data_IF_220174655876
#
_entry.id   IF_220174655876
#
_cell.length_a   1.000
_cell.length_b   1.000
_cell.length_c   1.000
_cell.angle_alpha   90.00
_cell.angle_beta   90.00
_cell.angle_gamma   90.00
#
_symmetry.space_group_name_H-M   'P 1'
#
loop_
_entity.id
_entity.type
_entity.pdbx_description
1 polymer ?
#
# COMPACT_ATOMS: atom_id res chain seq x y z
N UNK A 1 -8.44 18.41 -18.51
CA UNK A 1 -7.12 18.26 -17.74
C UNK A 1 -6.18 17.15 -17.23
N UNK A 2 -5.33 17.50 -18.13
CA UNK A 2 -4.29 16.29 -17.88
C UNK A 2 -3.79 15.88 -15.96
N UNK A 3 -4.32 14.97 -15.15
CA UNK A 3 -3.97 15.07 -14.06
C UNK A 3 -2.68 14.63 -13.74
N UNK A 4 -2.16 15.50 -12.80
CA UNK A 4 -0.27 15.48 -12.13
C UNK A 4 -0.24 15.16 -10.92
N UNK A 5 -0.34 13.74 -10.89
CA UNK A 5 0.14 13.29 -9.93
C UNK A 5 0.82 13.59 -8.80
N UNK A 6 0.87 13.91 -7.42
CA UNK A 6 2.25 14.03 -6.48
C UNK A 6 3.29 13.21 -6.58
N UNK A 7 4.07 13.14 -5.98
CA UNK A 7 5.35 12.43 -6.03
C UNK A 7 4.92 10.97 -5.28
N UNK A 8 5.47 9.71 -6.23
CA UNK A 8 5.02 8.43 -5.57
C UNK A 8 5.66 8.24 -4.15
N UNK A 9 5.02 7.88 -3.03
CA UNK A 9 5.17 7.84 -1.93
C UNK A 9 5.30 6.44 -1.39
N UNK A 10 5.12 5.40 -2.27
CA UNK A 10 4.97 3.76 -2.03
C UNK A 10 5.13 2.96 -3.24
N UNK A 11 5.60 2.17 -3.14
CA UNK A 11 6.06 0.62 -3.74
C UNK A 11 5.59 -0.25 -2.71
N UNK A 12 4.81 -1.39 -3.82
CA UNK A 12 4.21 -2.48 -2.71
C UNK A 12 4.23 -3.91 -3.64
N UNK A 13 4.63 -4.94 -2.74
CA UNK A 13 5.35 -5.77 -3.29
C UNK A 13 3.74 -7.22 -3.07
N UNK A 14 2.94 -8.13 -3.51
CA UNK A 14 2.00 -9.03 -2.92
C UNK A 14 3.02 -10.56 -2.63
N UNK A 15 3.35 -10.86 -1.69
CA UNK A 15 3.92 -11.67 -0.77
C UNK A 15 2.80 -13.06 -0.01
N UNK A 16 3.43 -13.98 -0.17
CA UNK A 16 3.02 -15.77 0.29
C UNK A 16 3.09 -15.90 1.96
N UNK A 17 4.39 -14.68 2.26
CA UNK A 17 5.07 -14.55 4.08
C UNK A 17 5.72 -13.39 3.90
N UNK A 18 5.82 -13.01 5.34
CA UNK A 18 6.68 -12.00 5.52
C UNK A 18 8.21 -11.91 5.75
N UNK A 19 8.17 -13.01 6.05
CA UNK A 19 9.48 -13.51 7.00
C UNK A 19 10.84 -13.04 5.46
N UNK A 20 10.49 -14.31 4.76
CA UNK A 20 11.55 -13.94 3.49
C UNK A 20 11.99 -12.81 3.04
N UNK A 21 10.88 -11.90 2.55
CA UNK A 21 10.72 -10.48 2.34
C UNK A 21 11.10 -9.60 3.13
N UNK A 22 11.11 -9.47 4.68
CA UNK A 22 11.66 -8.66 5.41
C UNK A 22 13.04 -8.81 5.52
N UNK A 23 13.63 -10.15 5.80
CA UNK A 23 14.71 -10.86 5.89
C UNK A 23 15.52 -9.95 4.46
N UNK A 24 15.04 -10.19 3.38
CA UNK A 24 15.79 -9.59 2.32
C UNK A 24 15.84 -8.08 2.22
N UNK A 25 14.50 -7.35 2.43
CA UNK A 25 14.50 -5.80 2.78
C UNK A 25 15.52 -5.40 4.19
N UNK A 26 15.69 -5.89 4.90
CA UNK A 26 16.24 -5.78 5.86
C UNK A 26 17.94 -5.98 6.41
N UNK A 27 18.36 -7.60 5.45
CA UNK A 27 19.66 -8.00 5.60
C UNK A 27 20.65 -7.19 4.08
N UNK A 28 19.87 -7.41 3.13
CA UNK A 28 20.43 -7.01 1.55
C UNK A 28 20.48 -6.15 1.29
N UNK A 29 19.41 -5.08 1.39
CA UNK A 29 18.89 -3.91 1.04
C UNK A 29 19.33 -2.99 2.14
N UNK A 30 19.30 -3.37 3.59
CA UNK A 30 19.31 -2.40 4.59
C UNK A 30 18.16 -1.29 4.89
N UNK A 31 17.45 -1.86 4.72
CA UNK A 31 15.30 -1.07 4.62
C UNK A 31 15.10 -1.73 6.10
N UNK A 32 14.52 -0.67 6.65
CA UNK A 32 13.79 -1.61 7.94
C UNK A 32 14.00 0.37 9.10
N UNK A 33 13.21 0.10 10.07
CA UNK A 33 12.44 -1.49 10.16
C UNK A 33 11.27 -1.56 9.62
N UNK A 34 10.52 -2.58 9.85
CA UNK A 34 9.04 -2.87 9.21
C UNK A 34 8.47 -2.99 10.28
N UNK A 35 6.94 -2.24 9.82
CA UNK A 35 5.99 -2.80 11.19
C UNK A 35 5.13 -3.16 10.24
N UNK A 36 4.41 -4.50 10.73
CA UNK A 36 3.66 -5.16 10.65
C UNK A 36 2.15 -4.66 11.18
N UNK A 37 0.91 -4.56 10.06
CA UNK A 37 -0.21 -4.42 10.87
C UNK A 37 -1.22 -5.51 10.56
N UNK A 38 -1.31 -6.60 10.89
CA UNK A 38 -1.97 -7.86 10.89
C UNK A 38 -3.64 -7.76 10.93
N UNK A 39 -4.55 -8.00 10.06
CA UNK A 39 -5.75 -8.70 9.47
C UNK A 39 -6.26 -7.15 9.75
N UNK A 40 -6.47 -6.31 8.65
CA UNK A 40 -6.18 -4.42 8.45
C UNK A 40 -8.16 -4.94 8.35
N UNK A 41 -8.57 -3.55 9.33
CA UNK A 41 -10.10 -3.85 9.33
C UNK A 41 -10.50 -2.75 8.59
N UNK A 42 -10.93 -3.10 7.39
CA UNK A 42 -11.57 -1.99 6.31
C UNK A 42 -13.51 -1.45 6.36
N UNK A 43 -13.17 -0.72 6.07
CA UNK A 43 -15.05 -0.43 5.52
C UNK A 43 -15.27 -0.14 4.07
N UNK A 44 -16.47 -0.38 3.85
CA UNK A 44 -16.75 -0.03 2.55
C UNK A 44 -15.73 -0.95 1.23
N UNK A 45 -15.39 -2.01 1.60
CA UNK A 45 -14.20 -2.69 0.48
C UNK A 45 -15.18 -2.71 -0.37
N UNK A 46 -14.76 -2.77 -2.07
CA UNK A 46 -15.24 -3.59 -2.89
C UNK A 46 -14.52 -3.85 -3.95
N UNK A 47 -14.67 -4.85 -4.85
CA UNK A 47 -13.81 -5.48 -5.87
C UNK A 47 -14.52 -5.70 -6.79
N UNK A 48 -14.11 -4.49 -8.27
CA UNK A 48 -14.66 -4.75 -9.70
C UNK A 48 -16.31 -4.52 -9.33
N UNK A 49 -16.41 -3.20 -8.74
CA UNK A 49 -18.14 -2.79 -8.48
C UNK A 49 -18.84 -3.54 -7.41
N UNK A 50 -17.99 -5.18 -6.70
CA UNK A 50 -18.87 -5.11 -6.05
C UNK A 50 -18.36 -5.25 -4.54
N UNK A 51 -19.24 -5.07 -3.43
CA UNK A 51 -18.60 -5.06 -2.40
C UNK A 51 -18.23 -6.35 -1.62
N UNK A 52 -17.28 -6.41 -0.81
CA UNK A 52 -16.28 -7.59 -0.42
C UNK A 52 -15.25 -7.50 0.20
N UNK A 53 -15.40 -8.62 1.31
CA UNK A 53 -14.58 -8.87 2.17
C UNK A 53 -13.25 -9.57 1.96
N UNK A 54 -12.55 -8.78 3.24
CA UNK A 54 -10.86 -8.99 2.81
C UNK A 54 -9.95 -9.11 3.97
N UNK A 55 -9.42 -10.49 4.17
CA UNK A 55 -8.61 -10.35 5.29
C UNK A 55 -7.36 -10.03 4.89
N UNK A 56 -6.51 -9.60 5.24
CA UNK A 56 -5.08 -9.42 4.61
C UNK A 56 -4.40 -8.40 5.67
N UNK A 57 -2.85 -8.65 5.19
CA UNK A 57 -1.99 -8.13 6.53
C UNK A 57 -1.21 -7.27 5.71
N UNK A 58 -0.47 -6.34 6.20
CA UNK A 58 0.76 -5.46 5.38
C UNK A 58 2.12 -5.23 6.47
N UNK A 59 3.06 -5.43 5.88
CA UNK A 59 4.66 -4.70 6.16
C UNK A 59 4.71 -3.59 6.17
N UNK A 60 5.21 -2.73 6.35
CA UNK A 60 5.91 -1.26 6.21
C UNK A 60 6.88 -0.98 6.57
N UNK A 61 7.99 -0.60 5.51
CA UNK A 61 9.23 0.03 5.99
C UNK A 61 9.44 1.46 4.71
N UNK A 62 10.26 2.10 5.64
CA UNK A 62 10.79 3.13 4.59
C UNK A 62 11.81 3.51 4.08
N UNK A 63 12.21 4.20 3.23
CA UNK A 63 13.74 4.39 2.71
C UNK A 63 13.80 5.75 1.78
N UNK A 64 14.46 6.62 2.49
CA UNK A 64 14.03 7.96 2.87
C UNK A 64 12.57 8.42 2.78
N UNK A 65 11.86 8.95 1.49
CA UNK A 65 10.91 9.38 2.21
C UNK A 65 10.18 8.03 1.40
N UNK A 66 10.08 7.14 0.95
CA UNK A 66 9.71 6.00 0.10
C UNK A 66 9.43 4.79 0.78
N UNK A 67 8.06 4.28 0.72
CA UNK A 67 7.47 3.34 1.07
C UNK A 67 7.62 1.91 0.50
N UNK A 68 8.11 1.06 1.50
CA UNK A 68 7.97 -0.30 0.98
C UNK A 68 7.02 -0.72 1.86
N UNK A 69 6.10 -1.50 0.47
CA UNK A 69 5.18 -2.48 1.45
C UNK A 69 5.19 -3.82 0.80
N UNK A 70 5.06 -4.59 1.94
CA UNK A 70 4.62 -6.36 1.44
C UNK A 70 3.22 -6.27 2.06
N UNK A 71 2.73 -7.20 1.11
CA UNK A 71 1.11 -7.13 1.16
C UNK A 71 0.84 -8.86 1.10
N UNK A 72 0.22 -9.35 2.24
CA UNK A 72 0.03 -10.86 2.21
C UNK A 72 -1.96 -11.06 2.47
N UNK A 73 -2.37 -11.40 1.23
CA UNK A 73 -3.88 -11.66 1.60
C UNK A 73 -4.07 -13.35 2.36
N UNK A 74 -4.75 -13.65 3.22
CA UNK A 74 -5.19 -14.60 4.15
C UNK A 74 -6.32 -15.13 3.63
N UNK A 75 -6.95 -15.23 2.63
CA UNK A 75 -7.96 -15.44 2.31
C UNK A 75 -8.34 -15.34 0.78
N UNK A 76 -9.56 -16.74 0.24
CA UNK A 76 -8.96 -16.65 -1.39
C UNK A 76 -10.04 -15.64 -1.96
N UNK A 77 -10.57 -14.66 -0.94
CA UNK A 77 -11.67 -13.46 -1.92
C UNK A 77 -11.30 -12.91 -2.68
N UNK A 78 -11.60 -13.06 -3.91
CA UNK A 78 -11.42 -12.32 -5.51
C UNK A 78 -10.77 -11.01 -5.12
N UNK A 79 -9.97 -10.72 -5.49
CA UNK A 79 -9.13 -9.58 -5.19
C UNK A 79 -7.63 -8.63 -6.20
N UNK A 80 -7.82 -7.57 -6.32
CA UNK A 80 -6.07 -7.23 -7.13
C UNK A 80 -5.25 -7.90 -6.31
N UNK A 81 -5.25 -8.36 -5.27
CA UNK A 81 -3.76 -8.98 -4.20
C UNK A 81 -3.72 -10.69 -5.36
N UNK A 82 -4.82 -10.99 -5.33
CA UNK A 82 -4.65 -12.49 -6.07
C UNK A 82 -4.47 -12.75 -7.05
N UNK A 83 -5.31 -11.96 -8.25
CA UNK A 83 -5.66 -12.01 -9.36
C UNK A 83 -4.78 -11.31 -9.79
N UNK A 84 -3.54 -10.41 -9.85
CA UNK A 84 -2.88 -9.90 -10.18
C UNK A 84 -1.71 -9.81 -9.98
N UNK A 85 -1.09 -10.91 -8.94
CA UNK A 85 0.59 -11.24 -8.68
C UNK A 85 0.99 -12.39 -9.63
N UNK A 86 0.05 -13.26 -10.15
CA UNK A 86 0.55 -14.14 -11.47
C UNK A 86 0.28 -13.27 -12.64
N UNK A 87 0.54 -12.32 -12.77
CA UNK A 87 0.66 -11.61 -13.99
C UNK A 87 1.88 -11.49 -14.89
N UNK A 88 2.18 -11.36 -15.29
CA UNK A 88 3.61 -11.17 -16.25
C UNK A 88 4.01 -10.00 -15.95
N UNK A 89 3.96 -9.07 -14.92
CA UNK A 89 4.42 -7.70 -14.60
C UNK A 89 5.21 -7.79 -13.71
N UNK A 90 5.61 -8.95 -13.05
CA UNK A 90 6.72 -8.68 -12.32
C UNK A 90 6.74 -8.31 -11.01
N UNK A 91 7.62 -8.69 -10.11
CA UNK A 91 7.43 -8.69 -8.51
C UNK A 91 6.50 -6.96 -7.61
N UNK A 92 6.48 -6.14 -8.27
CA UNK A 92 6.50 -4.74 -8.18
C UNK A 92 4.65 -5.12 -8.36
N UNK A 93 3.57 -4.80 -7.31
CA UNK A 93 2.39 -4.49 -7.85
C UNK A 93 1.43 -3.41 -7.64
N UNK A 94 1.93 -2.11 -6.98
CA UNK A 94 1.63 -0.77 -7.01
C UNK A 94 2.14 0.04 -6.58
N UNK A 95 2.00 1.04 -7.19
CA UNK A 95 2.93 2.34 -6.76
C UNK A 95 1.59 3.42 -6.38
N UNK A 96 1.86 3.96 -5.26
CA UNK A 96 0.62 4.85 -4.57
C UNK A 96 1.19 6.35 -4.47
N UNK A 97 0.17 7.06 -4.66
CA UNK A 97 0.38 8.48 -3.92
C UNK A 97 -0.71 8.93 -4.12
N UNK A 98 -0.08 9.98 -3.28
CA UNK A 98 -1.57 10.94 -2.13
C UNK A 98 -2.45 11.75 -2.98
N UNK A 99 -3.29 12.09 -2.18
CA UNK A 99 -4.68 13.05 -3.22
C UNK A 99 -5.09 13.51 -1.61
N UNK A 100 -5.46 14.47 -2.17
CA UNK A 100 -6.77 15.55 -1.12
C UNK A 100 -8.24 15.44 -1.88
N UNK A 101 -8.67 14.58 -3.08
CA UNK A 101 -9.79 14.38 -3.30
C UNK A 101 -10.16 13.67 -4.14
N UNK A 102 -9.93 12.30 -3.46
CA UNK A 102 -10.06 10.98 -4.30
C UNK A 102 -10.99 10.57 -5.16
N UNK A 103 -12.34 11.37 -4.35
CA UNK A 103 -13.44 10.95 -5.58
C UNK A 103 -13.48 11.75 -7.14
N UNK A 104 -12.73 13.24 -6.97
CA UNK A 104 -12.40 13.87 -8.37
C UNK A 104 -11.64 13.23 -8.87
N UNK A 105 -9.90 12.43 -8.44
CA UNK A 105 -9.39 11.99 -9.28
C UNK A 105 -9.62 10.91 -9.59
N UNK A 106 -10.16 9.68 -9.19
CA UNK A 106 -11.26 8.56 -9.87
C UNK A 106 -11.85 8.52 -10.84
N UNK A 107 -12.57 9.76 -10.74
CA UNK A 107 -13.60 10.36 -12.35
C UNK A 107 -12.48 11.06 -13.04
N UNK A 108 -11.20 11.44 -13.02
CA UNK A 108 -10.24 12.49 -13.81
C UNK A 108 -9.72 11.13 -14.83
N UNK A 109 -9.56 10.07 -13.82
CA UNK A 109 -8.36 9.09 -14.44
C UNK A 109 -9.20 8.23 -14.90
N UNK A 110 -10.45 7.83 -14.68
CA UNK A 110 -11.59 6.96 -15.41
C UNK A 110 -12.08 7.54 -16.73
N UNK A 111 -12.05 8.80 -16.79
CA UNK A 111 -11.94 9.46 -18.31
C UNK A 111 -10.62 9.49 -19.05
N UNK A 112 -9.35 9.07 -18.52
CA UNK A 112 -8.73 9.15 -19.27
C UNK A 112 -8.40 7.63 -19.62
N UNK A 113 -8.93 6.54 -19.34
CA UNK A 113 -9.23 5.12 -19.59
C UNK A 113 -8.46 3.84 -18.88
N UNK A 114 -8.56 4.66 -17.20
CA UNK A 114 -7.86 4.06 -15.95
C UNK A 114 -9.08 3.09 -15.38
N UNK A 115 -9.40 2.48 -15.18
CA UNK A 115 -10.17 1.26 -14.16
C UNK A 115 -10.31 1.53 -13.05
N UNK A 116 -10.85 1.56 -12.47
CA UNK A 116 -11.19 1.39 -10.67
C UNK A 116 -11.40 0.13 -10.57
N UNK A 117 -10.47 -0.45 -10.08
CA UNK A 117 -10.72 -2.14 -9.66
C UNK A 117 -11.15 -2.36 -8.21
N UNK A 118 -10.32 -1.36 -7.42
CA UNK A 118 -10.65 -2.10 -5.93
C UNK A 118 -10.67 -1.23 -4.69
N UNK A 119 -11.06 -0.55 -3.85
CA UNK A 119 -10.87 0.71 -2.63
C UNK A 119 -11.81 -0.07 -1.52
N UNK A 120 -11.25 1.48 -1.09
CA UNK A 120 -12.37 1.13 0.40
C UNK A 120 -11.76 2.05 1.35
N UNK A 121 -12.25 2.25 2.48
CA UNK A 121 -11.73 3.15 4.12
C UNK A 121 -11.31 2.45 4.92
N UNK A 122 -9.93 3.11 5.93
CA UNK A 122 -9.90 2.89 6.68
C UNK A 122 -10.85 2.71 7.99
N UNK A 123 -10.02 2.86 9.05
CA UNK A 123 -11.09 2.81 10.24
C UNK A 123 -11.40 4.27 10.72
N UNK A 124 -10.75 5.52 10.70
CA UNK A 124 -10.07 6.41 10.96
C UNK A 124 -10.59 7.58 9.39
N UNK A 125 -11.34 6.64 8.27
CA UNK A 125 -11.97 7.29 7.47
C UNK A 125 -10.97 8.02 6.17
N UNK A 126 -9.67 7.36 6.41
CA UNK A 126 -8.97 7.46 4.93
C UNK A 126 -9.45 6.97 4.02
N UNK A 127 -9.33 7.25 2.62
CA UNK A 127 -9.82 6.03 1.26
C UNK A 127 -8.63 6.21 0.70
N UNK A 128 -9.08 4.94 -0.04
CA UNK A 128 -7.94 4.60 -1.04
C UNK A 128 -8.77 4.08 -2.46
N UNK A 129 -7.57 3.67 -3.52
CA UNK A 129 -8.94 3.05 -4.28
C UNK A 129 -6.92 2.73 -5.66
N UNK A 130 -7.46 1.56 -5.97
CA UNK A 130 -6.45 0.88 -6.91
C UNK A 130 -6.74 1.04 -8.40
N UNK A 131 -6.37 1.54 -9.26
CA UNK A 131 -6.55 1.77 -10.87
C UNK A 131 -6.02 1.01 -11.42
N UNK A 132 -6.23 0.10 -12.74
CA UNK A 132 -5.41 -0.27 -13.57
C UNK A 132 -5.10 1.05 -14.73
N UNK A 133 -3.48 0.98 -14.63
CA UNK A 133 -3.03 1.88 -16.12
C UNK A 133 -3.74 1.38 -17.45
N UNK A 134 -4.17 0.26 -17.41
CA UNK A 134 -4.09 -0.18 -19.00
C UNK A 134 -2.92 -0.59 -19.41
N UNK A 135 -1.85 -0.30 -19.31
CA UNK A 135 -0.49 -0.69 -19.48
C UNK A 135 -0.18 -1.65 -19.70
N UNK A 136 0.56 -2.81 -20.61
CA UNK A 136 0.96 -4.48 -20.21
C UNK A 136 1.62 -4.73 -19.39
N UNK A 137 2.55 -3.45 -19.11
CA UNK A 137 3.91 -3.42 -18.56
C UNK A 137 3.98 -2.37 -17.07
N UNK A 138 2.66 -1.44 -17.08
CA UNK A 138 2.61 -0.73 -16.41
C UNK A 138 2.44 -1.20 -14.65
N UNK A 139 2.89 -0.85 -13.58
CA UNK A 139 2.05 -1.67 -12.00
C UNK A 139 0.58 -0.83 -12.09
N UNK A 140 -0.46 -1.28 -11.24
CA UNK A 140 -1.35 -0.71 -10.54
C UNK A 140 -1.08 0.44 -10.30
N UNK A 141 -2.14 1.82 -10.24
CA UNK A 141 -1.96 2.90 -9.19
C UNK A 141 -2.75 2.72 -8.33
N UNK A 142 -2.13 3.14 -7.04
CA UNK A 142 -2.86 3.22 -6.41
C UNK A 142 -2.96 4.92 -5.74
N UNK A 143 -4.16 5.74 -5.47
CA UNK A 143 -4.21 6.95 -4.70
C UNK A 143 -5.29 6.66 -3.47
N UNK A 144 -4.33 7.38 -2.65
CA UNK A 144 -5.06 7.22 -1.37
C UNK A 144 -5.04 8.82 -0.59
N UNK A 145 -6.14 8.67 -0.16
CA UNK A 145 -6.89 10.20 0.61
C UNK A 145 -6.68 9.86 2.60
N UNK A 146 -6.02 10.15 2.78
CA UNK A 146 -5.46 10.27 4.05
C UNK A 146 -6.02 10.99 5.25
N UNK A 147 -6.87 10.34 6.29
CA UNK A 147 -6.65 11.40 7.88
C UNK A 147 -6.09 12.12 8.15
N UNK A 148 -6.19 13.19 9.29
CA UNK A 148 -4.65 13.14 10.23
C UNK A 148 -4.06 12.29 11.11
N UNK A 149 -4.94 11.60 11.25
CA UNK A 149 -4.62 10.18 11.87
C UNK A 149 -3.84 9.18 11.23
N UNK A 150 -3.99 9.02 9.83
CA UNK A 150 -3.15 8.48 9.19
C UNK A 150 -2.15 8.62 8.56
N UNK A 151 -1.97 9.82 8.42
CA UNK A 151 -0.39 10.87 8.42
C UNK A 151 0.74 10.89 9.32
N UNK A 152 -0.06 11.04 10.50
CA UNK A 152 0.67 10.82 11.33
C UNK A 152 0.89 9.90 11.93
N UNK A 153 0.34 8.57 11.64
CA UNK A 153 0.39 7.08 11.83
C UNK A 153 1.85 6.93 10.72
N UNK A 154 1.93 7.21 9.82
CA UNK A 154 2.85 7.53 9.00
C UNK A 154 4.25 7.89 9.46
N UNK A 155 3.95 9.36 9.38
CA UNK A 155 5.40 9.67 10.16
C UNK A 155 5.98 9.25 11.23
N UNK A 156 4.88 8.64 11.88
CA UNK A 156 5.99 7.66 13.27
C UNK A 156 6.57 6.59 12.69
N UNK A 157 6.31 5.53 11.85
CA UNK A 157 6.75 4.85 10.85
C UNK A 157 8.34 5.46 10.44
N UNK A 158 8.50 6.65 9.84
CA UNK A 158 9.14 7.35 9.02
C UNK A 158 9.77 7.68 9.93
N UNK A 159 9.93 8.70 10.96
CA UNK A 159 10.83 8.66 11.75
C UNK A 159 11.29 7.55 12.74
N UNK A 160 11.05 6.00 12.59
CA UNK A 160 11.49 5.59 13.74
C UNK A 160 12.49 4.83 12.38
N UNK A 161 12.29 4.80 11.36
CA UNK A 161 13.58 4.22 10.01
C UNK A 161 14.69 5.22 10.25
N UNK A 162 14.27 6.39 10.34
CA UNK A 162 15.86 7.38 10.37
C UNK A 162 16.70 6.89 11.63
N UNK A 163 16.37 6.45 12.43
CA UNK A 163 17.07 6.02 13.81
C UNK A 163 17.06 4.61 14.02
N UNK A 164 16.42 4.17 12.69
CA UNK A 164 16.98 2.37 12.86
C UNK A 164 18.24 1.71 13.76
N UNK A 165 18.42 0.66 14.04
CA UNK A 165 18.99 0.16 14.31
C UNK A 165 20.00 -0.48 14.15
N UNK A 166 19.71 -1.16 13.25
CA UNK A 166 19.78 -2.29 11.82
C UNK A 166 20.02 -3.44 12.12
N UNK A 167 19.12 -3.85 13.59
CA UNK A 167 19.48 -5.27 14.05
C UNK A 167 17.54 -5.63 14.36
N UNK A 168 16.98 -4.52 14.64
CA UNK A 168 15.86 -4.84 15.28
C UNK A 168 14.84 -5.27 13.30
N UNK A 169 14.44 -6.28 12.57
CA UNK A 169 13.63 -6.04 11.88
C UNK A 169 12.32 -5.47 11.39
N UNK A 170 11.92 -6.30 12.53
CA UNK A 170 10.44 -6.00 13.06
C UNK A 170 10.30 -4.91 14.03
N UNK A 171 9.98 -3.71 14.21
CA UNK A 171 9.40 -3.21 15.25
C UNK A 171 7.66 -3.04 15.51
N UNK A 172 7.35 -3.21 16.87
CA UNK A 172 5.79 -2.74 17.52
C UNK A 172 5.49 -1.08 17.20
N UNK A 173 4.58 -0.51 16.93
CA UNK A 173 4.41 1.35 16.89
C UNK A 173 4.47 1.66 18.55
N UNK A 174 3.89 0.52 19.11
CA UNK A 174 4.16 1.11 21.04
C UNK A 174 5.35 1.15 21.29
N UNK A 175 6.64 0.69 20.69
CA UNK A 175 7.97 0.40 20.74
C UNK A 175 8.55 1.89 20.62
N UNK A 176 7.94 2.28 19.84
CA UNK A 176 8.87 3.53 19.06
C UNK A 176 8.41 4.67 20.11
N UNK A 177 10.21 4.67 20.51
CA UNK A 177 10.20 6.05 20.95
C UNK A 177 10.09 7.60 20.32
N UNK A 178 9.43 8.58 20.01
CA UNK A 178 9.09 9.85 19.44
C UNK A 178 10.57 10.84 20.21
#
# INVERSE_FOLDING_TARGET
MEKKFGPMMQMAFVVDDFNEPINFWTKKMNIGPFFKLEHLNLKDVYYMDKPTELDFSVAIAYTGNMQIELVNQHCDTPSIYNEYVNNEKGPLHHLCTLTNDIENDIRILESQGYINLQGGKTQDDGKFAYLDTKEKEGPILEIAQLSEAGLGFFDVMHEASKNWDKKTPIMDLGEVRL
#
